data_IF_993497309599
#
_entry.id   IF_993497309599
#
_cell.length_a   1.000
_cell.length_b   1.000
_cell.length_c   1.000
_cell.angle_alpha   90.00
_cell.angle_beta   90.00
_cell.angle_gamma   90.00
#
_symmetry.space_group_name_H-M   'P 1'
#
loop_
_entity.id
_entity.type
_entity.pdbx_description
1 polymer ?
#
# COMPACT_ATOMS: atom_id res chain seq x y z
N UNK A 1 3.38 -12.71 23.72
CA UNK A 1 4.16 -13.70 23.28
C UNK A 1 4.11 -12.45 21.39
N UNK A 2 5.39 -12.06 21.12
CA UNK A 2 5.24 -11.20 20.03
C UNK A 2 6.48 -11.85 19.01
N UNK A 3 5.92 -12.16 17.95
CA UNK A 3 6.69 -12.68 17.01
C UNK A 3 7.82 -11.16 16.23
N UNK A 4 8.73 -11.59 15.98
CA UNK A 4 9.60 -10.53 15.11
C UNK A 4 10.05 -10.74 14.26
N UNK A 5 10.27 -12.05 13.97
CA UNK A 5 11.59 -12.77 12.38
C UNK A 5 10.80 -14.26 12.58
N UNK A 6 10.42 -14.71 11.52
CA UNK A 6 10.53 -16.28 11.64
C UNK A 6 10.80 -16.89 10.03
N UNK A 7 11.74 -17.92 10.02
CA UNK A 7 12.21 -18.16 8.60
C UNK A 7 12.27 -19.92 9.39
N UNK A 8 12.98 -20.97 7.98
CA UNK A 8 12.55 -22.30 8.38
C UNK A 8 13.19 -22.91 9.47
N UNK A 9 14.59 -22.33 10.10
CA UNK A 9 14.98 -22.96 11.17
C UNK A 9 14.80 -21.72 12.07
N UNK A 10 14.64 -20.32 12.18
CA UNK A 10 15.03 -19.66 13.47
C UNK A 10 13.75 -19.05 13.66
N UNK A 11 13.33 -19.30 14.44
CA UNK A 11 12.02 -17.95 15.09
C UNK A 11 11.94 -16.89 16.41
N UNK A 12 12.05 -15.70 16.03
CA UNK A 12 12.32 -14.74 16.83
C UNK A 12 11.31 -14.16 17.83
N UNK A 13 10.98 -14.39 18.92
CA UNK A 13 9.80 -13.79 19.42
C UNK A 13 10.00 -12.94 20.84
N UNK A 14 9.44 -12.03 21.69
CA UNK A 14 9.05 -11.50 22.54
C UNK A 14 7.93 -12.12 23.60
N UNK A 15 8.68 -12.61 24.72
CA UNK A 15 7.45 -12.62 25.73
C UNK A 15 8.19 -12.94 26.81
N UNK A 16 7.20 -12.53 27.82
CA UNK A 16 7.21 -12.05 29.57
C UNK A 16 9.02 -11.46 29.68
N UNK A 17 8.81 -10.18 28.76
CA UNK A 17 9.52 -9.08 29.09
C UNK A 17 11.25 -9.71 28.72
N UNK A 18 11.34 -10.74 27.74
CA UNK A 18 12.48 -11.70 27.51
C UNK A 18 12.15 -11.67 25.88
N UNK A 19 13.42 -11.82 25.02
CA UNK A 19 13.63 -12.08 23.87
C UNK A 19 14.13 -13.46 23.37
N UNK A 20 13.71 -14.38 22.92
CA UNK A 20 13.55 -15.57 22.83
C UNK A 20 14.01 -15.74 21.29
N UNK A 21 15.13 -17.14 21.41
CA UNK A 21 15.35 -17.55 19.55
C UNK A 21 14.59 -19.00 19.94
N UNK A 22 13.82 -19.48 19.03
CA UNK A 22 13.37 -20.78 19.05
C UNK A 22 12.94 -21.39 20.40
N UNK A 23 12.04 -20.33 20.96
CA UNK A 23 11.64 -20.38 22.64
C UNK A 23 12.92 -20.66 23.72
N UNK A 24 13.99 -20.31 23.06
CA UNK A 24 15.12 -20.08 24.55
C UNK A 24 15.79 -18.69 24.38
N UNK A 25 15.65 -18.55 25.79
CA UNK A 25 15.96 -17.13 26.26
C UNK A 25 17.36 -16.96 25.72
N UNK A 26 17.17 -15.17 24.95
CA UNK A 26 18.61 -14.93 24.16
C UNK A 26 19.53 -14.10 25.49
N UNK A 27 20.73 -13.94 25.57
CA UNK A 27 21.20 -13.96 26.38
C UNK A 27 23.06 -13.23 25.88
N UNK A 28 23.02 -12.47 26.74
CA UNK A 28 24.90 -11.52 25.96
C UNK A 28 25.79 -12.44 26.66
N UNK A 29 26.68 -12.03 26.32
CA UNK A 29 28.36 -12.96 26.84
C UNK A 29 28.20 -13.52 28.44
N UNK A 30 28.04 -12.07 29.14
CA UNK A 30 28.10 -11.90 30.64
C UNK A 30 26.78 -13.19 31.36
N UNK A 31 26.00 -13.38 30.36
CA UNK A 31 24.72 -14.38 31.08
C UNK A 31 23.39 -13.45 31.16
N UNK A 32 23.48 -12.36 30.96
CA UNK A 32 22.54 -11.68 30.98
C UNK A 32 20.83 -11.62 29.81
N UNK A 33 19.88 -11.46 30.46
CA UNK A 33 19.10 -11.40 29.14
C UNK A 33 19.53 -9.52 28.41
N UNK A 34 19.65 -10.25 26.97
CA UNK A 34 20.00 -9.08 25.77
C UNK A 34 18.95 -7.81 25.91
N UNK A 35 19.14 -6.79 25.70
CA UNK A 35 18.55 -5.32 25.13
C UNK A 35 17.81 -5.64 24.20
N UNK A 36 16.91 -4.20 24.27
CA UNK A 36 16.54 -4.40 23.01
C UNK A 36 16.83 -3.75 22.00
N UNK A 37 18.09 -2.79 22.11
CA UNK A 37 19.11 -2.51 21.06
C UNK A 37 20.08 -3.53 20.19
N UNK A 38 20.61 -4.48 21.41
CA UNK A 38 20.97 -6.01 20.82
C UNK A 38 20.18 -6.23 20.42
N UNK A 39 18.69 -6.77 20.51
CA UNK A 39 17.77 -7.25 19.60
C UNK A 39 17.48 -7.24 18.52
N UNK A 40 17.46 -5.77 18.26
CA UNK A 40 17.06 -5.22 16.81
C UNK A 40 18.58 -5.27 16.18
N UNK A 41 20.08 -5.37 16.62
CA UNK A 41 20.67 -5.20 16.07
C UNK A 41 20.85 -6.85 15.38
N UNK A 42 20.48 -7.95 16.29
CA UNK A 42 20.65 -9.48 15.91
C UNK A 42 19.30 -9.62 14.78
N UNK A 43 17.97 -8.76 15.05
CA UNK A 43 16.98 -9.47 13.74
C UNK A 43 17.82 -8.42 12.21
N UNK A 44 18.11 -7.50 12.36
CA UNK A 44 18.92 -6.78 11.04
C UNK A 44 19.89 -7.44 10.23
N UNK A 45 20.68 -7.89 11.30
CA UNK A 45 21.66 -9.17 10.76
C UNK A 45 21.40 -10.56 10.49
N UNK A 46 20.28 -10.65 11.03
CA UNK A 46 19.45 -12.18 10.55
C UNK A 46 18.77 -11.83 9.17
N UNK A 47 17.84 -10.68 9.07
CA UNK A 47 17.01 -10.23 8.23
C UNK A 47 18.11 -10.12 6.67
N UNK A 48 19.13 -9.10 7.33
CA UNK A 48 20.04 -9.31 5.67
C UNK A 48 20.76 -10.62 5.48
N UNK A 49 21.20 -11.10 6.34
CA UNK A 49 21.89 -12.56 5.61
C UNK A 49 20.80 -13.24 4.73
N UNK A 50 19.48 -13.67 5.68
CA UNK A 50 18.27 -13.77 4.58
C UNK A 50 18.20 -13.13 3.21
N UNK A 51 18.24 -11.74 2.99
CA UNK A 51 17.95 -11.03 2.00
C UNK A 51 19.21 -11.41 1.22
N UNK A 52 20.09 -11.39 1.55
CA UNK A 52 21.93 -11.92 0.32
C UNK A 52 22.13 -13.31 0.67
N UNK A 53 21.53 -14.09 0.91
CA UNK A 53 21.85 -15.19 0.50
C UNK A 53 21.79 -15.59 -1.14
N UNK A 54 22.05 -16.51 -1.84
CA UNK A 54 21.93 -16.14 -3.45
C UNK A 54 20.97 -17.60 -3.44
N UNK A 55 19.66 -16.87 -3.84
CA UNK A 55 18.60 -17.49 -4.03
C UNK A 55 18.57 -18.01 -5.73
N UNK A 56 18.05 -19.09 -6.19
CA UNK A 56 17.80 -19.26 -7.64
C UNK A 56 16.60 -18.91 -8.21
N UNK A 57 15.55 -18.59 -7.13
CA UNK A 57 14.50 -17.96 -7.43
C UNK A 57 13.98 -17.04 -6.30
N UNK A 58 13.17 -15.64 -6.78
CA UNK A 58 12.79 -15.09 -5.44
C UNK A 58 11.46 -14.46 -5.91
N UNK A 59 10.72 -14.61 -5.07
CA UNK A 59 9.48 -14.42 -5.48
C UNK A 59 8.85 -13.45 -4.07
N UNK A 60 8.36 -12.14 -4.31
CA UNK A 60 8.24 -11.03 -3.26
C UNK A 60 6.48 -11.01 -3.53
N UNK A 61 5.92 -11.21 -2.71
CA UNK A 61 4.48 -10.99 -2.16
C UNK A 61 4.47 -9.45 -1.52
N UNK A 62 3.94 -8.62 -2.05
CA UNK A 62 3.63 -7.17 -1.47
C UNK A 62 1.81 -6.33 -1.32
N UNK A 63 1.32 -6.70 -0.02
CA UNK A 63 0.27 -6.30 -0.05
C UNK A 63 -0.14 -4.85 -0.25
N UNK A 64 -1.41 -4.43 -0.47
CA UNK A 64 -1.93 -3.06 -0.70
C UNK A 64 -1.09 -2.49 0.58
N UNK A 65 -0.25 -2.67 1.69
CA UNK A 65 -0.25 -1.54 2.87
C UNK A 65 1.77 -1.78 2.93
N UNK A 66 2.08 -2.35 1.88
CA UNK A 66 3.74 -2.64 1.96
C UNK A 66 4.14 -1.24 1.44
N UNK A 67 3.40 -0.44 1.11
CA UNK A 67 3.83 1.57 0.32
C UNK A 67 3.33 2.52 1.36
N UNK A 68 2.70 2.11 2.75
CA UNK A 68 2.05 2.89 3.38
C UNK A 68 3.25 3.00 4.47
N UNK A 69 3.44 4.30 5.06
CA UNK A 69 4.42 3.91 6.01
C UNK A 69 3.67 4.96 7.96
N UNK A 70 3.82 4.55 8.82
CA UNK A 70 3.05 4.53 9.87
C UNK A 70 4.37 5.65 10.93
N UNK A 71 3.24 6.68 11.19
CA UNK A 71 4.29 7.69 12.30
C UNK A 71 3.14 7.95 13.67
N UNK A 72 3.86 6.98 14.52
CA UNK A 72 2.97 6.23 15.78
C UNK A 72 1.40 5.67 15.12
N UNK A 73 0.35 6.18 15.21
CA UNK A 73 -0.60 5.27 15.12
C UNK A 73 -1.40 5.85 13.71
N UNK A 74 -1.02 6.94 13.28
CA UNK A 74 -1.44 7.35 11.69
C UNK A 74 -0.47 6.96 10.65
N UNK A 75 -1.22 6.82 9.30
CA UNK A 75 -0.62 7.19 8.13
C UNK A 75 0.13 8.01 7.75
N UNK A 76 1.64 8.11 6.86
CA UNK A 76 2.30 9.46 7.25
C UNK A 76 1.84 9.32 5.74
N UNK A 77 0.73 10.24 4.80
CA UNK A 77 0.62 10.55 3.82
C UNK A 77 1.54 11.17 2.95
N UNK A 78 2.32 11.51 3.12
CA UNK A 78 3.83 12.21 2.53
C UNK A 78 4.54 10.76 1.58
N UNK A 79 4.09 9.88 2.28
CA UNK A 79 5.13 8.50 1.58
C UNK A 79 4.71 7.55 1.29
N UNK A 80 3.19 7.11 1.78
CA UNK A 80 2.87 5.92 1.35
C UNK A 80 1.04 6.63 1.27
N UNK A 81 0.29 5.95 0.48
CA UNK A 81 -1.00 6.08 0.28
C UNK A 81 -1.88 4.49 0.21
N UNK A 82 -2.66 4.48 0.72
CA UNK A 82 -3.64 3.27 0.77
C UNK A 82 -5.01 3.59 -0.83
N UNK A 83 -5.46 2.29 -1.36
CA UNK A 83 -5.86 2.82 -2.73
C UNK A 83 -7.35 3.37 -2.44
N UNK A 84 -7.60 3.62 -0.86
CA UNK A 84 -9.16 5.00 -0.51
C UNK A 84 -8.51 6.08 -0.77
N UNK A 85 -6.97 6.23 -0.67
CA UNK A 85 -6.48 7.91 0.04
C UNK A 85 -6.14 8.28 -1.42
N UNK A 86 -5.72 7.21 -2.32
CA UNK A 86 -5.82 7.79 -3.83
C UNK A 86 -6.96 7.95 -4.14
N UNK A 87 -7.58 7.13 -4.61
CA UNK A 87 -9.31 7.48 -4.83
C UNK A 87 -9.54 9.02 -4.53
N UNK A 88 -9.54 9.04 -3.26
CA UNK A 88 -9.93 10.60 -2.48
C UNK A 88 -8.86 11.27 -3.32
N UNK A 89 -7.70 11.37 -3.41
CA UNK A 89 -6.77 12.19 -4.03
C UNK A 89 -7.29 12.21 -5.57
N UNK A 90 -7.46 11.36 -6.22
CA UNK A 90 -7.45 11.33 -8.01
C UNK A 90 -9.24 12.20 -7.97
N UNK A 91 -9.83 11.99 -6.60
CA UNK A 91 -10.97 12.70 -7.11
C UNK A 91 -11.36 14.25 -7.00
N UNK A 92 -10.23 14.66 -6.04
CA UNK A 92 -10.16 15.91 -5.54
C UNK A 92 -9.59 16.52 -7.14
N UNK A 93 -8.16 16.30 -7.39
CA UNK A 93 -7.50 16.89 -8.01
C UNK A 93 -8.17 17.48 -9.38
N UNK A 94 -9.03 16.05 -9.91
CA UNK A 94 -9.69 16.02 -11.05
C UNK A 94 -10.53 16.97 -11.00
N UNK A 95 -11.38 17.23 -9.73
CA UNK A 95 -12.31 18.23 -9.46
C UNK A 95 -11.90 19.63 -10.08
N UNK A 96 -11.10 19.86 -9.42
CA UNK A 96 -9.93 21.20 -9.39
C UNK A 96 -9.53 21.45 -10.67
N UNK A 97 -9.80 20.57 -11.32
CA UNK A 97 -9.03 20.72 -13.14
C UNK A 97 -10.16 20.92 -14.05
N UNK A 98 -10.48 22.34 -14.60
CA UNK A 98 -11.54 21.77 -16.02
C UNK A 98 -11.43 21.77 -16.87
N UNK A 99 -10.01 21.36 -17.09
CA UNK A 99 -9.45 20.45 -18.16
C UNK A 99 -9.64 19.28 -18.44
N UNK A 100 -10.08 18.36 -17.00
CA UNK A 100 -9.98 16.99 -17.00
C UNK A 100 -11.87 16.79 -17.03
N UNK A 101 -11.71 15.85 -16.76
CA UNK A 101 -13.35 15.08 -16.70
C UNK A 101 -13.20 14.74 -15.09
N UNK A 102 -14.70 14.67 -14.25
CA UNK A 102 -14.57 14.55 -12.67
C UNK A 102 -14.16 13.07 -12.78
N UNK A 103 -14.08 12.28 -11.61
CA UNK A 103 -14.24 10.60 -11.55
C UNK A 103 -15.34 10.43 -11.67
N UNK A 104 -16.24 10.59 -11.13
CA UNK A 104 -17.87 10.33 -11.33
C UNK A 104 -18.44 10.21 -12.92
N UNK A 105 -17.71 11.35 -13.96
CA UNK A 105 -17.96 11.36 -15.60
C UNK A 105 -17.36 10.42 -16.04
N UNK A 106 -15.90 10.17 -15.45
CA UNK A 106 -15.51 9.03 -16.14
C UNK A 106 -16.02 7.41 -16.03
N UNK A 107 -16.44 7.34 -14.64
CA UNK A 107 -16.96 6.33 -14.25
C UNK A 107 -18.27 5.96 -14.82
N UNK A 108 -19.56 6.75 -15.43
CA UNK A 108 -20.10 7.30 -16.12
C UNK A 108 -19.96 6.41 -17.55
N UNK A 109 -19.08 7.52 -18.21
CA UNK A 109 -18.41 6.82 -19.49
C UNK A 109 -17.90 5.67 -19.52
N UNK A 110 -17.52 4.55 -19.10
CA UNK A 110 -17.13 3.55 -18.59
C UNK A 110 -17.90 2.56 -18.17
N UNK A 111 -19.51 3.14 -17.90
CA UNK A 111 -20.66 2.22 -17.04
C UNK A 111 -20.02 1.37 -15.77
N UNK A 112 -19.81 2.02 -14.96
CA UNK A 112 -18.75 1.20 -13.50
C UNK A 112 -19.84 2.15 -13.10
N UNK A 113 -20.46 0.80 -12.57
CA UNK A 113 -21.82 0.36 -11.57
C UNK A 113 -22.05 1.11 -10.26
N UNK A 114 -20.73 1.32 -9.67
CA UNK A 114 -20.78 1.97 -8.31
C UNK A 114 -20.61 3.54 -8.43
N UNK A 115 -21.73 4.34 -7.54
CA UNK A 115 -21.28 6.03 -8.18
C UNK A 115 -19.61 5.81 -6.82
N UNK A 116 -19.31 7.01 -7.44
CA UNK A 116 -17.81 7.32 -7.14
C UNK A 116 -17.79 7.59 -5.45
N UNK A 117 -19.11 8.59 -4.92
CA UNK A 117 -19.14 9.70 -3.91
C UNK A 117 -20.80 8.83 -3.39
N UNK A 118 -20.68 8.87 -1.75
CA UNK A 118 -21.67 8.99 -0.96
C UNK A 118 -22.53 10.24 -1.00
N UNK A 119 -23.68 10.15 -1.34
CA UNK A 119 -24.77 11.18 -1.90
C UNK A 119 -24.65 12.21 -0.65
N UNK A 120 -24.23 12.10 0.70
CA UNK A 120 -24.52 12.80 2.04
C UNK A 120 -22.91 13.61 1.88
N UNK A 121 -21.53 13.28 2.05
CA UNK A 121 -20.56 13.61 2.63
C UNK A 121 -18.97 13.69 1.59
N UNK A 122 -19.71 13.81 0.28
CA UNK A 122 -18.50 14.22 -0.65
C UNK A 122 -17.11 13.17 -0.74
N UNK A 123 -17.32 11.84 0.11
CA UNK A 123 -16.36 11.34 0.61
C UNK A 123 -16.50 9.86 -0.59
N UNK A 124 -15.31 9.60 -1.07
CA UNK A 124 -15.22 7.90 -1.73
C UNK A 124 -16.18 6.80 -1.02
N UNK A 125 -17.14 6.51 -1.81
CA UNK A 125 -18.14 5.40 -1.76
C UNK A 125 -17.23 4.32 -1.74
N UNK A 126 -17.14 3.56 -0.19
CA UNK A 126 -16.79 2.40 0.34
C UNK A 126 -16.52 1.32 -0.52
N UNK A 127 -17.66 1.25 -1.22
CA UNK A 127 -18.02 -0.14 -2.35
C UNK A 127 -16.75 0.68 -3.53
N UNK A 128 -16.10 2.09 -3.83
CA UNK A 128 -15.72 2.04 -5.14
C UNK A 128 -14.35 1.43 -5.00
N UNK A 129 -13.76 0.63 -6.03
CA UNK A 129 -12.78 -0.22 -6.26
C UNK A 129 -12.38 0.66 -7.02
N UNK A 130 -11.20 0.97 -6.88
CA UNK A 130 -9.90 1.91 -8.24
C UNK A 130 -9.58 1.32 -8.55
N UNK A 131 -9.07 -0.12 -8.36
CA UNK A 131 -8.50 -1.44 -9.42
C UNK A 131 -9.10 -1.41 -10.28
N UNK A 132 -10.44 -1.78 -10.07
CA UNK A 132 -11.49 -2.31 -10.83
C UNK A 132 -12.05 -1.40 -11.95
N UNK A 133 -12.64 0.18 -11.37
CA UNK A 133 -12.40 1.24 -12.29
C UNK A 133 -11.50 1.58 -12.84
N UNK A 134 -10.05 1.27 -12.94
CA UNK A 134 -8.81 1.75 -13.66
C UNK A 134 -8.58 0.65 -15.18
N UNK A 135 -9.13 -0.80 -14.67
CA UNK A 135 -9.41 -2.08 -15.45
C UNK A 135 -10.45 -1.76 -16.88
N UNK A 136 -11.70 -0.96 -16.02
CA UNK A 136 -12.76 -0.03 -16.93
C UNK A 136 -12.22 0.77 -18.12
N UNK A 137 -12.18 1.88 -17.29
CA UNK A 137 -11.57 2.86 -17.66
C UNK A 137 -10.30 2.81 -18.98
N UNK A 138 -9.40 1.82 -19.31
CA UNK A 138 -8.46 1.60 -20.11
C UNK A 138 -9.17 0.59 -20.92
N UNK A 139 -10.20 -0.16 -20.61
CA UNK A 139 -10.83 -0.86 -21.54
C UNK A 139 -12.13 -0.26 -22.43
N UNK A 140 -12.29 1.11 -21.84
CA UNK A 140 -13.06 1.60 -22.93
C UNK A 140 -12.41 2.83 -23.37
N UNK A 141 -11.30 2.87 -23.75
CA UNK A 141 -10.68 3.47 -24.03
C UNK A 141 -10.77 3.82 -25.63
N UNK A 142 -10.56 2.97 -25.96
CA UNK A 142 -11.06 2.80 -27.88
C UNK A 142 -12.48 3.41 -28.36
N UNK A 143 -13.56 3.87 -26.91
CA UNK A 143 -14.81 3.51 -27.58
C UNK A 143 -15.05 5.14 -27.26
N UNK A 144 -14.41 5.93 -26.53
CA UNK A 144 -14.26 7.31 -26.41
C UNK A 144 -14.64 8.30 -27.60
N UNK A 145 -15.52 9.06 -27.88
CA UNK A 145 -15.91 9.86 -29.05
C UNK A 145 -14.79 11.21 -29.34
N UNK A 146 -14.28 11.08 -30.73
CA UNK A 146 -13.46 12.10 -31.01
C UNK A 146 -13.25 13.53 -30.38
N UNK A 147 -14.56 13.96 -30.41
CA UNK A 147 -14.60 15.40 -29.40
C UNK A 147 -13.81 15.01 -28.19
N UNK A 148 -14.44 13.94 -27.32
CA UNK A 148 -14.44 13.99 -25.96
C UNK A 148 -12.60 13.49 -25.13
N UNK A 149 -11.82 12.92 -26.86
CA UNK A 149 -10.70 12.24 -26.20
C UNK A 149 -9.58 12.48 -25.96
N UNK A 150 -9.59 14.17 -26.43
CA UNK A 150 -8.41 15.28 -26.10
C UNK A 150 -8.64 15.30 -24.10
N UNK A 151 -10.18 15.31 -23.71
CA UNK A 151 -10.06 15.75 -22.38
C UNK A 151 -10.15 14.12 -21.99
N UNK A 152 -10.43 13.47 -22.09
CA UNK A 152 -10.51 11.98 -21.43
C UNK A 152 -8.97 11.56 -21.01
N UNK A 153 -8.13 11.92 -22.46
CA UNK A 153 -6.81 11.38 -22.40
C UNK A 153 -5.91 12.78 -21.23
N UNK A 154 -6.50 13.86 -20.75
CA UNK A 154 -5.65 14.86 -20.02
C UNK A 154 -5.94 13.86 -18.76
N UNK A 155 -7.21 13.55 -18.55
CA UNK A 155 -7.85 13.06 -16.99
C UNK A 155 -7.12 11.74 -16.67
N UNK A 156 -6.81 10.60 -18.10
CA UNK A 156 -6.43 9.49 -17.90
C UNK A 156 -4.93 9.85 -17.40
N UNK A 157 -4.37 10.55 -18.00
CA UNK A 157 -2.95 10.95 -17.77
C UNK A 157 -2.50 11.37 -16.50
N UNK A 158 -3.27 12.17 -15.93
CA UNK A 158 -3.43 13.12 -14.52
C UNK A 158 -3.58 11.59 -13.11
N UNK A 159 -4.46 10.64 -13.76
CA UNK A 159 -4.65 9.73 -12.67
C UNK A 159 -3.60 9.07 -12.77
N UNK A 160 -3.02 8.66 -13.80
CA UNK A 160 -1.70 7.60 -13.78
C UNK A 160 -0.38 8.43 -12.90
N UNK A 161 -0.27 10.10 -13.72
CA UNK A 161 0.63 10.74 -12.72
C UNK A 161 0.57 10.85 -11.14
N UNK A 162 -0.42 10.04 -10.61
CA UNK A 162 -0.98 10.35 -9.40
C UNK A 162 -0.85 8.96 -8.29
N UNK A 163 -0.54 8.10 -9.20
CA UNK A 163 -0.30 6.64 -8.61
C UNK A 163 0.89 6.54 -8.76
#
# INVERSE_FOLDING_TARGET
MIEYFKSVNNKYTYDNDKYLKNETPLMDEDGNSINDASFKLLIKKETSHFIHKNYGNIIVLAGAGASVVLNGNNICEKFGKTVSMLAELINKELKMDSNCFTLQELADFCKYNVPVEEVEESKINPKFNLEDFLSDLLSFEKYVAEGDYPKYEVSKNKIFDLI
#
